data_IF_044938304299
#
_entry.id   IF_044938304299
#
_cell.length_a   1.000
_cell.length_b   1.000
_cell.length_c   1.000
_cell.angle_alpha   90.00
_cell.angle_beta   90.00
_cell.angle_gamma   90.00
#
_symmetry.space_group_name_H-M   'P 1'
#
loop_
_entity.id
_entity.type
_entity.pdbx_description
1 polymer ?
#
# COMPACT_ATOMS: atom_id res chain seq x y z
N UNK A 1 -7.01 -48.87 -60.99
CA UNK A 1 -7.15 -47.01 -60.25
C UNK A 1 -5.78 -46.34 -60.19
N UNK A 2 -5.43 -45.60 -60.93
CA UNK A 2 -3.86 -44.92 -61.23
C UNK A 2 -3.51 -44.34 -59.87
N UNK A 3 -2.10 -45.14 -59.40
CA UNK A 3 -1.74 -43.96 -58.50
C UNK A 3 -0.51 -43.43 -58.76
N UNK A 4 -0.90 -43.20 -59.85
CA UNK A 4 0.31 -41.93 -60.90
C UNK A 4 -0.08 -40.54 -60.44
N UNK A 5 -1.34 -40.62 -60.71
CA UNK A 5 -1.73 -38.97 -60.52
C UNK A 5 -1.96 -38.33 -59.20
N UNK A 6 -2.12 -39.19 -58.25
CA UNK A 6 -1.76 -38.47 -56.13
C UNK A 6 -0.63 -38.22 -56.08
N UNK A 7 0.51 -39.02 -56.46
CA UNK A 7 1.91 -38.65 -56.40
C UNK A 7 2.20 -37.34 -57.10
N UNK A 8 1.61 -37.08 -57.98
CA UNK A 8 2.79 -35.60 -58.63
C UNK A 8 1.51 -34.40 -58.25
N UNK A 9 0.59 -34.87 -57.74
CA UNK A 9 -0.10 -34.19 -56.97
C UNK A 9 0.35 -33.20 -55.54
N UNK A 10 0.71 -34.50 -54.78
CA UNK A 10 1.46 -34.19 -53.21
C UNK A 10 2.80 -33.68 -53.72
N UNK A 11 3.41 -33.86 -55.28
CA UNK A 11 4.82 -32.99 -55.12
C UNK A 11 4.98 -32.15 -55.93
N UNK A 12 3.74 -31.20 -56.35
CA UNK A 12 3.74 -30.31 -57.28
C UNK A 12 3.47 -28.85 -56.15
N UNK A 13 2.28 -29.57 -54.78
CA UNK A 13 2.31 -28.60 -53.83
C UNK A 13 3.45 -28.46 -52.93
N UNK A 14 4.37 -29.37 -52.84
CA UNK A 14 5.08 -28.94 -51.38
C UNK A 14 6.18 -28.27 -52.29
N UNK A 15 6.65 -27.83 -53.44
CA UNK A 15 7.63 -26.93 -54.02
C UNK A 15 6.78 -25.82 -53.82
N UNK A 16 5.34 -25.42 -54.06
CA UNK A 16 4.88 -23.85 -53.70
C UNK A 16 4.94 -23.15 -52.23
N UNK A 17 5.16 -24.46 -51.18
CA UNK A 17 5.20 -23.98 -50.15
C UNK A 17 6.58 -24.02 -49.14
N UNK A 18 7.59 -24.29 -49.99
CA UNK A 18 9.45 -24.70 -49.52
C UNK A 18 9.57 -23.38 -48.91
N UNK A 19 9.09 -22.13 -50.41
CA UNK A 19 9.70 -21.44 -49.57
C UNK A 19 9.25 -20.28 -48.72
N UNK A 20 7.46 -20.90 -47.84
CA UNK A 20 6.92 -20.38 -47.05
C UNK A 20 7.29 -21.14 -45.91
N UNK A 21 7.48 -21.98 -45.69
CA UNK A 21 8.29 -22.92 -44.62
C UNK A 21 9.42 -22.47 -44.35
N UNK A 22 10.82 -22.16 -45.15
CA UNK A 22 11.75 -21.78 -45.14
C UNK A 22 11.78 -20.41 -43.89
N UNK A 23 10.73 -19.75 -44.56
CA UNK A 23 10.39 -18.10 -44.10
C UNK A 23 9.63 -17.82 -42.71
N UNK A 24 8.86 -19.00 -42.71
CA UNK A 24 8.74 -19.71 -41.40
C UNK A 24 9.90 -20.10 -40.29
N UNK A 25 10.60 -20.81 -40.99
CA UNK A 25 11.54 -21.32 -39.53
C UNK A 25 12.72 -20.19 -39.72
N UNK A 26 13.02 -19.14 -40.29
CA UNK A 26 13.39 -18.01 -40.69
C UNK A 26 13.17 -16.95 -39.23
N UNK A 27 11.52 -16.73 -39.24
CA UNK A 27 10.91 -16.05 -38.33
C UNK A 27 10.61 -16.89 -37.09
N UNK A 28 10.91 -17.83 -37.17
CA UNK A 28 10.88 -18.77 -35.14
C UNK A 28 11.85 -18.67 -34.67
N UNK A 29 13.03 -18.06 -35.36
CA UNK A 29 14.33 -17.57 -34.13
C UNK A 29 14.02 -16.86 -32.80
N UNK A 30 14.17 -17.26 -31.60
CA UNK A 30 13.61 -16.77 -30.36
C UNK A 30 14.78 -15.54 -30.63
N UNK A 31 14.98 -13.96 -30.52
CA UNK A 31 15.76 -13.43 -30.08
C UNK A 31 16.08 -13.52 -28.59
N UNK A 32 16.61 -14.08 -28.87
CA UNK A 32 17.45 -14.89 -27.21
C UNK A 32 18.83 -13.37 -27.01
N UNK A 33 18.66 -12.32 -26.30
CA UNK A 33 19.17 -11.26 -25.61
C UNK A 33 18.89 -10.10 -25.12
N UNK A 34 17.84 -9.90 -24.21
CA UNK A 34 17.73 -8.87 -23.33
C UNK A 34 18.34 -9.26 -22.39
N UNK A 35 19.71 -8.81 -22.63
CA UNK A 35 20.89 -9.50 -21.39
C UNK A 35 20.47 -8.04 -19.65
N UNK A 36 20.66 -8.61 -19.12
CA UNK A 36 20.10 -8.30 -17.75
C UNK A 36 20.89 -6.96 -17.49
N UNK A 37 19.61 -6.22 -17.64
CA UNK A 37 20.46 -4.28 -17.35
C UNK A 37 21.02 -4.52 -15.79
N UNK A 38 22.16 -4.28 -15.54
CA UNK A 38 22.34 -3.78 -14.25
C UNK A 38 21.61 -2.46 -14.16
N UNK A 39 20.36 -3.13 -12.75
CA UNK A 39 19.69 -1.86 -12.51
C UNK A 39 20.32 -0.91 -11.39
N UNK A 40 20.75 0.02 -11.32
CA UNK A 40 21.38 0.87 -10.81
C UNK A 40 20.71 0.91 -9.23
N UNK A 41 21.29 1.05 -8.26
CA UNK A 41 21.37 0.61 -6.73
C UNK A 41 19.83 1.81 -6.24
N UNK A 42 19.51 2.69 -7.35
CA UNK A 42 19.01 4.16 -6.93
C UNK A 42 17.50 3.52 -7.40
N UNK A 43 17.39 2.64 -8.43
CA UNK A 43 16.39 2.40 -8.87
C UNK A 43 16.02 0.84 -8.08
N UNK A 44 16.70 0.30 -7.69
CA UNK A 44 16.47 -1.29 -7.25
C UNK A 44 15.81 -0.40 -5.83
N UNK A 45 15.79 0.34 -4.87
CA UNK A 45 15.55 1.08 -4.05
C UNK A 45 14.42 1.64 -3.94
N UNK A 46 13.96 2.59 -5.05
CA UNK A 46 12.98 3.19 -5.23
C UNK A 46 12.11 2.21 -5.98
N UNK A 47 12.42 1.42 -6.36
CA UNK A 47 11.39 -0.42 -6.57
C UNK A 47 11.19 -0.54 -5.68
N UNK A 48 12.12 -1.41 -4.53
CA UNK A 48 11.63 -1.70 -3.26
C UNK A 48 10.80 -1.04 -2.33
N UNK A 49 10.93 0.34 -2.15
CA UNK A 49 10.02 1.13 -1.47
C UNK A 49 8.93 1.14 -2.02
N UNK A 50 8.13 1.05 -2.88
CA UNK A 50 7.40 0.71 -3.54
C UNK A 50 6.46 -0.21 -3.71
N UNK A 51 7.39 -1.57 -3.30
CA UNK A 51 7.10 -3.09 -3.91
C UNK A 51 6.65 -3.58 -2.85
N UNK A 52 7.95 -3.71 -1.90
CA UNK A 52 7.65 -4.31 -0.44
C UNK A 52 6.49 -3.52 0.01
N UNK A 53 5.86 -5.14 0.72
CA UNK A 53 4.53 -4.69 1.42
C UNK A 53 4.80 -4.38 2.84
N UNK A 54 6.26 -4.80 3.56
CA UNK A 54 6.07 -4.28 4.92
C UNK A 54 6.92 -3.13 5.03
N UNK A 55 7.76 -2.45 4.38
CA UNK A 55 8.17 -1.20 4.37
C UNK A 55 7.17 -0.26 4.04
N UNK A 56 5.72 -0.68 3.24
CA UNK A 56 4.50 0.14 2.70
C UNK A 56 3.48 -0.22 4.23
N UNK A 57 3.67 -0.94 4.90
CA UNK A 57 2.81 -1.35 6.06
C UNK A 57 3.39 0.05 7.21
N UNK A 58 4.87 -0.30 7.35
CA UNK A 58 5.44 0.65 8.51
C UNK A 58 5.09 2.02 7.89
N UNK A 59 5.32 2.50 6.78
CA UNK A 59 4.53 3.83 6.25
C UNK A 59 3.58 4.60 6.56
N UNK A 60 2.55 3.13 6.29
CA UNK A 60 1.32 3.90 7.24
C UNK A 60 1.37 3.62 8.75
N UNK A 61 1.92 2.93 9.48
CA UNK A 61 1.69 3.05 10.35
C UNK A 61 2.37 4.22 11.35
N UNK A 62 3.60 4.82 10.34
CA UNK A 62 3.86 6.19 10.58
C UNK A 62 3.02 7.29 10.14
N UNK A 63 2.14 7.25 9.79
CA UNK A 63 1.13 7.92 9.16
C UNK A 63 -0.30 8.03 10.07
N UNK A 64 -0.74 6.76 10.48
CA UNK A 64 -1.85 6.57 11.38
C UNK A 64 -0.92 7.27 12.63
N UNK A 65 -0.16 6.83 12.96
CA UNK A 65 0.37 7.29 14.47
C UNK A 65 0.56 9.06 14.64
N UNK A 66 0.95 9.54 13.08
CA UNK A 66 0.48 10.79 13.20
C UNK A 66 -0.60 11.51 13.35
N UNK A 67 -0.98 10.86 12.28
CA UNK A 67 -3.01 11.00 12.72
C UNK A 67 -3.24 11.09 14.06
N UNK A 68 -3.14 10.17 14.71
CA UNK A 68 -3.20 10.07 16.26
C UNK A 68 -2.96 11.38 17.27
N UNK A 69 -1.64 11.98 16.55
CA UNK A 69 -1.02 13.36 17.10
C UNK A 69 -1.89 14.36 17.36
N UNK A 70 -2.86 14.46 16.11
CA UNK A 70 -4.09 15.26 15.99
C UNK A 70 -5.32 15.15 16.97
N UNK A 71 -5.37 14.38 17.33
CA UNK A 71 -6.47 13.58 18.31
C UNK A 71 -5.80 14.06 19.81
N UNK A 72 -4.94 14.64 19.96
CA UNK A 72 -4.35 14.60 21.35
C UNK A 72 -5.08 15.90 22.42
N UNK A 73 -5.88 16.83 21.43
CA UNK A 73 -7.08 17.81 22.51
C UNK A 73 -8.55 17.21 22.19
N UNK A 74 -8.47 15.62 22.93
CA UNK A 74 -9.34 15.38 22.81
C UNK A 74 -10.43 15.84 24.15
N UNK A 75 -10.98 17.23 23.41
CA UNK A 75 -11.98 17.75 24.92
C UNK A 75 -13.77 16.98 24.69
N UNK A 76 -14.31 16.36 25.77
CA UNK A 76 -15.53 15.64 26.09
C UNK A 76 -16.48 16.81 25.68
N UNK A 77 -17.49 16.06 24.90
CA UNK A 77 -18.21 16.56 24.40
C UNK A 77 -19.62 17.13 25.22
N UNK A 78 -19.52 18.88 25.07
CA UNK A 78 -20.66 19.40 25.45
C UNK A 78 -22.41 18.54 25.93
N UNK A 79 -22.95 18.16 27.09
CA UNK A 79 -23.71 17.89 27.13
C UNK A 79 -25.13 18.57 27.28
N UNK A 80 -26.14 18.80 26.55
CA UNK A 80 -27.65 19.09 26.74
C UNK A 80 -28.19 18.43 27.10
N UNK A 81 -28.94 18.84 28.75
CA UNK A 81 -30.24 17.91 29.74
C UNK A 81 -31.59 18.88 29.05
N UNK A 82 -32.46 18.73 29.20
CA UNK A 82 -33.75 18.81 29.63
C UNK A 82 -34.87 18.12 30.24
N UNK A 83 -34.81 18.32 31.70
CA UNK A 83 -35.44 17.71 32.47
C UNK A 83 -37.26 18.79 32.60
N UNK A 84 -38.41 18.00 32.30
CA UNK A 84 -39.37 18.36 32.45
C UNK A 84 -40.92 17.73 33.36
N UNK A 85 -41.21 17.65 34.04
CA UNK A 85 -41.98 16.54 35.22
C UNK A 85 -42.27 17.08 36.18
N UNK A 86 -42.19 16.25 37.16
CA UNK A 86 -42.13 16.48 38.73
C UNK A 86 -40.98 16.27 39.29
N UNK A 87 -39.73 16.37 38.61
CA UNK A 87 -38.32 15.97 38.76
C UNK A 87 -38.07 15.88 40.77
N UNK A 88 -37.69 17.43 40.78
CA UNK A 88 -37.30 17.57 42.24
C UNK A 88 -38.65 17.83 43.27
N UNK A 89 -40.05 18.30 42.63
CA UNK A 89 -41.37 18.26 43.55
C UNK A 89 -42.25 17.88 43.33
N UNK A 90 -43.24 18.01 43.98
CA UNK A 90 -44.94 17.45 43.61
C UNK A 90 -45.46 18.34 42.31
N UNK A 91 -44.96 19.28 42.30
CA UNK A 91 -45.19 20.52 41.62
C UNK A 91 -44.39 20.28 40.46
N UNK A 92 -45.02 20.66 39.16
CA UNK A 92 -44.61 20.55 37.68
C UNK A 92 -43.14 21.53 37.49
N UNK A 93 -42.17 20.87 37.15
CA UNK A 93 -40.83 21.86 37.28
C UNK A 93 -40.22 21.53 36.23
N UNK A 94 -39.64 22.11 35.20
CA UNK A 94 -38.45 21.90 34.13
C UNK A 94 -37.58 22.95 34.59
N UNK A 95 -35.85 21.87 34.25
CA UNK A 95 -34.60 22.02 34.12
C UNK A 95 -34.46 22.19 33.02
N UNK A 96 -33.21 22.99 32.87
CA UNK A 96 -32.39 23.05 31.51
C UNK A 96 -30.99 22.80 31.92
N UNK A 97 -29.69 22.10 31.87
CA UNK A 97 -28.50 22.31 32.11
C UNK A 97 -27.83 21.88 30.65
N UNK A 98 -26.57 22.50 31.00
CA UNK A 98 -25.68 22.63 29.90
C UNK A 98 -24.30 22.52 30.82
N UNK A 99 -23.48 21.31 30.05
CA UNK A 99 -22.31 20.54 31.40
C UNK A 99 -21.54 20.93 30.00
N UNK A 100 -20.33 21.55 30.37
CA UNK A 100 -19.19 20.82 29.84
C UNK A 100 -17.56 20.92 30.64
N UNK A 101 -17.36 20.03 30.17
CA UNK A 101 -16.22 18.81 31.18
C UNK A 101 -15.00 18.76 30.35
N UNK A 102 -13.60 19.76 31.63
CA UNK A 102 -12.37 19.51 30.98
C UNK A 102 -11.29 19.50 31.62
N UNK A 103 -10.39 18.61 31.20
CA UNK A 103 -9.34 18.52 31.86
C UNK A 103 -8.24 19.38 32.39
N UNK A 104 -7.34 19.54 33.49
CA UNK A 104 -6.33 20.17 33.49
C UNK A 104 -5.65 20.46 31.95
N UNK A 105 -4.68 21.60 31.89
CA UNK A 105 -4.23 21.59 30.62
C UNK A 105 -2.80 20.72 30.46
N UNK A 106 -2.44 20.32 31.45
CA UNK A 106 -0.75 19.56 31.40
C UNK A 106 -1.76 18.08 31.50
N UNK A 107 -2.58 17.56 31.05
CA UNK A 107 -2.96 16.07 30.48
C UNK A 107 -2.68 16.15 29.49
N UNK A 108 -3.59 16.90 28.41
CA UNK A 108 -3.56 16.98 27.15
C UNK A 108 -2.03 17.37 26.80
N UNK A 109 -1.50 18.05 27.29
CA UNK A 109 0.53 18.57 27.00
C UNK A 109 1.33 17.28 26.93
N UNK A 110 0.62 16.59 28.48
CA UNK A 110 1.52 15.10 28.21
C UNK A 110 0.99 14.13 27.65
N UNK A 111 -0.41 14.12 27.27
CA UNK A 111 -0.96 13.01 25.87
C UNK A 111 -0.30 13.13 24.58
N UNK A 112 -0.48 14.81 24.36
CA UNK A 112 0.36 14.69 23.26
C UNK A 112 1.67 14.63 22.78
N UNK A 113 2.48 14.79 23.93
CA UNK A 113 4.22 14.31 24.24
C UNK A 113 4.36 13.28 24.02
N UNK A 114 3.20 11.92 24.90
CA UNK A 114 3.21 10.52 24.37
C UNK A 114 2.86 10.37 22.88
N UNK A 115 2.00 10.80 22.45
CA UNK A 115 1.74 10.71 20.94
C UNK A 115 3.26 10.82 19.85
N UNK A 116 3.46 11.96 20.22
CA UNK A 116 4.53 12.50 19.27
C UNK A 116 6.21 11.75 19.68
N UNK A 117 6.17 10.74 20.85
CA UNK A 117 7.25 9.74 21.21
C UNK A 117 6.87 8.54 20.67
N UNK A 118 5.55 8.20 20.29
CA UNK A 118 5.08 7.03 19.49
C UNK A 118 5.30 7.03 18.37
N UNK A 119 4.98 8.08 17.45
CA UNK A 119 5.53 8.77 16.28
C UNK A 119 7.13 8.53 16.25
N UNK A 120 8.18 8.84 16.53
CA UNK A 120 9.12 9.23 16.58
C UNK A 120 10.08 7.26 16.86
N UNK A 121 9.36 6.71 17.86
CA UNK A 121 9.22 5.22 17.34
C UNK A 121 8.91 4.70 16.35
N UNK A 122 8.08 4.61 16.07
CA UNK A 122 7.37 4.44 14.74
C UNK A 122 8.39 4.66 13.00
N UNK A 123 8.86 5.73 13.39
CA UNK A 123 10.16 6.20 12.26
C UNK A 123 11.19 5.58 12.58
N UNK A 124 11.52 5.26 13.44
CA UNK A 124 12.78 4.73 13.94
C UNK A 124 12.72 3.15 13.24
N UNK A 125 11.63 2.54 13.36
CA UNK A 125 11.20 1.21 13.22
C UNK A 125 11.78 1.08 11.81
N UNK A 126 10.50 1.83 10.92
CA UNK A 126 10.76 2.05 9.32
C UNK A 126 11.99 2.30 8.90
N UNK A 127 12.88 3.02 9.61
CA UNK A 127 14.42 3.45 9.09
C UNK A 127 15.13 2.48 9.07
N UNK A 128 15.15 1.53 10.63
CA UNK A 128 15.78 0.63 10.61
C UNK A 128 15.40 -0.97 9.37
N UNK A 129 14.23 -0.86 9.53
CA UNK A 129 14.07 -2.06 8.56
C UNK A 129 14.43 -1.35 7.22
N UNK A 130 14.22 -0.42 6.60
CA UNK A 130 14.57 0.06 5.12
C UNK A 130 16.06 0.04 5.28
N UNK A 131 17.04 0.26 6.30
CA UNK A 131 18.24 -0.28 5.61
C UNK A 131 18.72 -1.25 6.07
N UNK A 132 18.00 -2.43 6.26
CA UNK A 132 18.21 -4.00 6.26
C UNK A 132 17.84 -4.17 4.55
N UNK A 133 17.01 -3.98 4.00
CA UNK A 133 16.77 -4.20 3.01
C UNK A 133 17.85 -3.18 1.86
N UNK A 134 17.85 -1.94 2.24
CA UNK A 134 19.42 -1.36 1.25
C UNK A 134 20.56 -2.50 1.45
N UNK A 135 20.88 -2.98 2.83
CA UNK A 135 22.14 -3.58 2.66
C UNK A 135 21.82 -5.27 1.80
N UNK A 136 20.88 -5.83 1.75
CA UNK A 136 20.46 -6.81 1.16
C UNK A 136 20.79 -6.69 -0.09
N UNK A 137 20.48 -5.47 -0.40
CA UNK A 137 20.22 -4.96 -2.20
C UNK A 137 22.01 -4.74 -2.65
N UNK A 138 23.03 -4.46 -1.32
CA UNK A 138 24.03 -3.70 -1.70
C UNK A 138 24.85 -5.37 -1.65
N UNK A 139 23.93 -6.76 -1.39
CA UNK A 139 25.00 -7.94 -1.25
C UNK A 139 24.81 -8.67 -2.69
N UNK A 140 24.17 -7.83 -3.44
CA UNK A 140 23.81 -8.70 -4.68
C UNK A 140 24.98 -7.59 -5.63
#
# INVERSE_FOLDING_TARGET
MNNTFIIKYIKDTSKKYRHFVLIFFWFSLPLVGVTQATLPLSKALKLVENTNLELQIEKRMVEYQNALVHTAYDIPATEFNANVGQINSQLFDTEFSVNQSFALPKVYKNGKKWLQKQVEIQKSDYAINYKNVQKLLEEF
#
